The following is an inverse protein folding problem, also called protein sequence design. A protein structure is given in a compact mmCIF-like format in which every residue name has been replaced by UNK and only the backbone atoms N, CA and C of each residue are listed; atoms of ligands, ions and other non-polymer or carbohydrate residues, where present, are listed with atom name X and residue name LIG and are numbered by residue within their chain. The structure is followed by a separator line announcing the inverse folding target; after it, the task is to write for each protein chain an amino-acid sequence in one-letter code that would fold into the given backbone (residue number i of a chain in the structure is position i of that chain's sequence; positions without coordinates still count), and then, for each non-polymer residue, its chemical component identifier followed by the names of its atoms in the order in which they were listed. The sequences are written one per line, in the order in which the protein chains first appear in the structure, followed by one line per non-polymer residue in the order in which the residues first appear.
data_IF_504314054739
#
_entry.id   IF_504314054739
#
_cell.length_a   1.000
_cell.length_b   1.000
_cell.length_c   1.000
_cell.angle_alpha   90.00
_cell.angle_beta   90.00
_cell.angle_gamma   90.00
#
_symmetry.space_group_name_H-M   'P 1'
#
loop_
_entity.id
_entity.type
_entity.pdbx_description
1 polymer ?
#
# COMPACT_ATOMS: atom_id res chain seq x y z
N UNK A 1 14.53 -15.41 -24.29
CA UNK A 1 13.42 -14.89 -23.61
C UNK A 1 12.42 -13.94 -23.00
N UNK A 2 11.63 -13.49 -23.84
CA UNK A 2 10.79 -12.33 -23.49
C UNK A 2 10.40 -12.89 -22.29
N UNK A 3 10.43 -11.38 -21.30
CA UNK A 3 10.16 -12.06 -19.99
C UNK A 3 8.59 -12.08 -19.58
N UNK A 4 8.13 -13.43 -19.48
CA UNK A 4 6.66 -14.18 -19.24
C UNK A 4 5.96 -12.65 -18.68
N UNK A 5 5.37 -11.65 -18.85
CA UNK A 5 4.37 -11.01 -17.85
C UNK A 5 3.85 -11.43 -16.93
N UNK A 6 3.47 -11.07 -15.52
CA UNK A 6 2.59 -11.82 -14.52
C UNK A 6 1.30 -11.31 -14.66
N UNK A 7 0.09 -11.93 -14.72
CA UNK A 7 -1.11 -11.48 -14.98
C UNK A 7 -1.49 -10.66 -13.56
N UNK A 8 -1.03 -11.02 -12.16
CA UNK A 8 -1.60 -11.34 -10.98
C UNK A 8 -0.16 -9.68 -10.67
N UNK A 9 0.67 -9.13 -11.34
CA UNK A 9 1.18 -8.23 -11.08
C UNK A 9 0.56 -6.88 -11.96
N UNK A 10 0.21 -7.49 -12.60
CA UNK A 10 -0.04 -6.13 -14.05
C UNK A 10 -1.72 -5.73 -13.22
N UNK A 11 -2.39 -7.09 -12.91
CA UNK A 11 -3.42 -6.52 -12.42
C UNK A 11 -3.63 -5.66 -11.43
N UNK A 12 -2.57 -6.15 -10.04
CA UNK A 12 -2.45 -5.25 -9.14
C UNK A 12 -2.22 -3.81 -9.14
N UNK A 13 -1.24 -3.78 -10.22
CA UNK A 13 -0.87 -2.21 -10.75
C UNK A 13 -2.39 -1.70 -11.19
N UNK A 14 -3.12 -2.33 -11.75
CA UNK A 14 -3.82 -1.31 -12.56
C UNK A 14 -5.06 -1.15 -11.61
N UNK A 15 -5.33 -2.09 -11.06
CA UNK A 15 -6.60 -1.76 -10.00
C UNK A 15 -5.70 -0.59 -8.95
N UNK A 16 -5.03 -0.68 -8.61
CA UNK A 16 -3.94 0.74 -8.22
C UNK A 16 -4.65 1.78 -8.68
N UNK A 17 -4.27 1.90 -9.89
CA UNK A 17 -4.88 2.81 -10.51
C UNK A 17 -6.54 3.24 -10.37
N UNK A 18 -7.00 2.18 -10.41
CA UNK A 18 -9.03 2.34 -10.41
C UNK A 18 -8.88 2.88 -9.56
N UNK A 19 -8.18 2.26 -8.11
CA UNK A 19 -8.30 3.10 -6.36
C UNK A 19 -8.21 4.78 -6.42
N UNK A 20 -7.35 5.09 -7.72
CA UNK A 20 -6.64 6.40 -7.59
C UNK A 20 -5.26 6.72 -6.98
N UNK A 21 -4.54 5.49 -6.75
CA UNK A 21 -2.75 5.56 -6.50
C UNK A 21 -2.29 6.32 -7.76
N UNK A 22 -1.50 7.13 -8.22
CA UNK A 22 -0.27 7.14 -9.17
C UNK A 22 0.73 6.35 -9.05
N UNK A 23 1.28 6.57 -10.25
CA UNK A 23 2.65 5.71 -10.37
C UNK A 23 3.57 6.66 -9.32
N UNK A 24 4.29 5.54 -8.43
CA UNK A 24 5.17 5.21 -7.69
C UNK A 24 6.93 5.60 -8.03
N UNK A 25 6.84 6.83 -7.91
CA UNK A 25 8.56 6.83 -8.70
C UNK A 25 9.90 6.99 -7.08
N UNK A 26 8.88 7.17 -6.30
CA UNK A 26 10.11 7.00 -5.11
C UNK A 26 11.28 6.17 -5.38
N UNK A 27 12.37 5.98 -5.22
CA UNK A 27 13.58 5.39 -5.25
C UNK A 27 13.77 4.40 -4.00
N UNK A 28 12.78 5.29 -2.70
CA UNK A 28 12.85 3.94 -1.32
C UNK A 28 11.79 2.87 -1.67
N UNK A 29 10.92 2.98 -2.83
CA UNK A 29 9.97 1.94 -2.77
C UNK A 29 10.13 1.33 -4.40
N UNK A 30 11.40 0.63 -4.19
CA UNK A 30 11.47 -0.61 -5.35
C UNK A 30 10.71 -1.87 -5.63
N UNK A 31 10.34 -2.01 -5.00
CA UNK A 31 9.28 -3.06 -4.09
C UNK A 31 7.59 -2.52 -4.97
N UNK A 32 7.48 -1.45 -4.68
CA UNK A 32 6.19 -0.83 -4.79
C UNK A 32 5.46 -1.20 -6.05
N UNK A 33 3.96 -1.92 -5.96
CA UNK A 33 3.17 -2.25 -6.94
C UNK A 33 3.10 -1.57 -8.07
N UNK A 34 2.64 0.24 -7.80
CA UNK A 34 2.06 1.51 -8.44
C UNK A 34 3.71 1.57 -9.31
N UNK A 35 4.75 1.07 -9.36
CA UNK A 35 5.75 1.59 -10.27
C UNK A 35 5.44 1.57 -11.67
N UNK A 36 6.52 2.19 -12.72
CA UNK A 36 6.33 1.89 -13.80
C UNK A 36 7.00 1.03 -14.59
N UNK A 37 7.94 0.63 -13.91
CA UNK A 37 8.75 -0.73 -14.13
C UNK A 37 8.67 -2.31 -13.92
N UNK A 38 8.26 -2.86 -15.12
CA UNK A 38 7.20 -4.15 -14.34
C UNK A 38 8.79 -5.36 -13.83
N UNK A 39 8.36 -5.40 -12.31
CA UNK A 39 9.13 -6.77 -11.64
C UNK A 39 9.08 -7.62 -12.34
N UNK A 40 9.96 -8.56 -12.14
CA UNK A 40 10.23 -10.39 -12.03
C UNK A 40 9.61 -11.13 -11.59
N UNK A 41 9.00 -11.56 -11.98
CA UNK A 41 7.81 -12.62 -10.85
C UNK A 41 8.50 -14.07 -10.63
N UNK A 42 9.80 -14.38 -11.07
CA UNK A 42 10.10 -15.16 -10.64
C UNK A 42 11.93 -14.98 -10.00
N UNK A 43 11.73 -15.79 -9.06
CA UNK A 43 13.66 -15.95 -8.65
C UNK A 43 14.30 -16.59 -9.58
N UNK A 44 15.99 -16.57 -9.09
CA UNK A 44 16.94 -17.11 -10.08
C UNK A 44 16.83 -18.67 -9.55
N UNK A 45 15.76 -19.39 -8.86
CA UNK A 45 15.67 -20.70 -9.38
C UNK A 45 14.71 -20.67 -10.06
N UNK A 46 14.11 -20.18 -10.31
CA UNK A 46 12.24 -19.70 -11.17
C UNK A 46 11.34 -20.18 -10.48
N UNK A 47 11.20 -20.03 -9.29
CA UNK A 47 10.00 -20.39 -8.39
C UNK A 47 9.49 -18.85 -8.23
N UNK A 48 8.02 -18.96 -8.45
CA UNK A 48 7.26 -17.71 -8.64
C UNK A 48 7.29 -16.56 -7.16
N UNK A 49 7.12 -15.59 -7.96
CA UNK A 49 7.54 -14.50 -6.50
C UNK A 49 6.09 -13.43 -6.81
N UNK A 50 5.30 -14.10 -5.79
CA UNK A 50 3.61 -13.79 -5.41
C UNK A 50 3.89 -12.25 -5.44
N UNK A 51 3.21 -11.30 -6.45
CA UNK A 51 3.39 -9.81 -6.18
C UNK A 51 2.42 -9.34 -4.41
N UNK A 52 3.41 -8.36 -4.19
CA UNK A 52 2.64 -7.49 -2.62
C UNK A 52 3.06 -6.40 -2.53
N UNK A 53 2.13 -5.48 -1.75
CA UNK A 53 2.14 -3.96 -1.33
C UNK A 53 3.59 -3.65 -0.84
N UNK A 54 3.72 -2.79 -1.37
CA UNK A 54 4.70 -2.23 -0.36
C UNK A 54 4.66 -1.17 0.79
N UNK A 55 5.10 -1.09 1.51
CA UNK A 55 4.75 -0.05 2.77
C UNK A 55 4.13 1.16 1.87
N UNK A 56 4.78 2.12 1.07
CA UNK A 56 4.60 2.89 0.12
C UNK A 56 3.78 2.98 -0.43
N UNK A 57 2.93 1.62 -1.34
CA UNK A 57 0.92 1.67 -1.75
C UNK A 57 0.58 1.89 -0.42
N UNK A 58 1.05 0.76 0.90
CA UNK A 58 -0.49 0.59 1.63
C UNK A 58 -0.42 2.42 2.34
N UNK A 59 0.51 3.55 2.76
CA UNK A 59 0.70 4.09 3.24
C UNK A 59 -0.29 5.55 1.98
N UNK A 60 -0.08 4.73 0.98
CA UNK A 60 -0.89 6.47 0.04
C UNK A 60 -2.65 5.36 -0.81
N UNK A 61 -2.27 4.36 0.01
CA UNK A 61 -4.20 3.88 -0.59
C UNK A 61 -4.68 4.71 1.02
N UNK A 62 -4.51 4.67 2.24
CA UNK A 62 -4.58 5.10 3.59
C UNK A 62 -4.51 6.34 3.51
N UNK A 63 -3.83 7.10 2.74
CA UNK A 63 -4.25 8.87 2.53
C UNK A 63 -5.61 9.01 1.76
N UNK A 64 -5.74 8.18 1.11
CA UNK A 64 -6.67 8.45 -0.02
C UNK A 64 -8.41 7.86 0.97
N UNK A 65 -7.96 6.67 2.11
CA UNK A 65 -9.57 5.73 2.03
C UNK A 65 -9.57 5.61 3.77
N UNK A 66 -8.37 6.16 4.35
CA UNK A 66 -8.18 6.53 5.78
C UNK A 66 -7.63 4.66 6.17
N UNK A 67 -7.66 4.56 7.68
CA UNK A 67 -7.22 3.51 7.98
C UNK A 67 -8.35 2.70 8.15
N UNK A 68 -8.18 1.52 8.03
CA UNK A 68 -8.89 0.29 8.47
C UNK A 68 -9.33 0.66 9.65
N UNK A 69 -10.64 0.71 9.66
CA UNK A 69 -11.65 0.58 11.12
C UNK A 69 -11.75 -1.06 11.83
N UNK A 70 -10.10 -1.22 12.16
CA UNK A 70 -10.45 -2.62 12.86
C UNK A 70 -11.26 -2.25 14.25
N UNK A 71 -12.56 -2.57 14.09
CA UNK A 71 -13.57 -2.88 15.46
C UNK A 71 -12.72 -3.49 16.91
N UNK A 72 -11.60 -2.66 16.85
CA UNK A 72 -11.64 -3.28 18.25
C UNK A 72 -12.38 -2.99 19.35
N UNK A 73 -13.03 -4.25 19.98
CA UNK A 73 -14.09 -4.27 20.87
C UNK A 73 -13.85 -3.14 21.60
N UNK A 74 -14.77 -2.16 22.18
CA UNK A 74 -14.75 -0.77 22.73
C UNK A 74 -14.73 -1.52 24.42
N UNK A 75 -13.67 -1.69 25.38
CA UNK A 75 -13.46 -1.96 26.26
C UNK A 75 -12.96 -0.33 26.90
N UNK A 76 -13.98 0.36 27.49
CA UNK A 76 -13.33 1.37 27.60
C UNK A 76 -11.99 1.95 28.42
N UNK A 77 -11.68 3.22 27.83
CA UNK A 77 -10.73 3.71 28.29
C UNK A 77 -11.39 5.24 27.47
N UNK A 78 -12.32 5.99 28.34
CA UNK A 78 -12.36 7.54 28.22
C UNK A 78 -11.16 8.18 29.00
N UNK A 79 -10.15 8.15 28.23
CA UNK A 79 -9.01 8.98 28.87
C UNK A 79 -9.51 10.65 29.23
N UNK A 80 -9.70 11.23 29.68
CA UNK A 80 -9.94 12.42 30.79
C UNK A 80 -8.62 13.45 30.52
N UNK A 81 -8.92 14.18 29.46
CA UNK A 81 -7.87 14.88 29.68
C UNK A 81 -8.24 16.12 27.90
N UNK A 82 -9.19 16.71 28.52
CA UNK A 82 -9.40 17.81 27.90
C UNK A 82 -8.70 18.93 28.23
N UNK A 83 -7.04 19.25 27.86
CA UNK A 83 -6.63 20.51 28.27
C UNK A 83 -7.44 22.11 28.17
N UNK A 84 -7.27 22.81 28.53
CA UNK A 84 -8.60 23.71 28.75
C UNK A 84 -7.00 25.11 28.06
N UNK A 85 -7.91 25.26 27.10
CA UNK A 85 -6.90 26.68 26.51
C UNK A 85 -7.34 27.83 26.73
N UNK A 86 -7.14 28.46 27.93
CA UNK A 86 -7.41 30.07 27.81
C UNK A 86 -7.89 30.82 27.27
N UNK A 87 -9.18 31.01 28.37
CA UNK A 87 -10.20 32.53 27.77
C UNK A 87 -9.27 33.76 27.74
N UNK A 88 -9.20 34.61 26.56
CA UNK A 88 -9.18 35.89 26.54
C UNK A 88 -10.46 36.61 26.73
#
# INVERSE_FOLDING_TARGET
MPAAVDFNWVALHELGHVLGLPHNNDIKAPDSIMREDYKNSVDARGFYLRPRLDLADIDNIKKIYGEKVVRQNRTGAKNANAGNPHSL
#
